data_IF_150630084132
#
_entry.id   IF_150630084132
#
_cell.length_a   1.000
_cell.length_b   1.000
_cell.length_c   1.000
_cell.angle_alpha   90.00
_cell.angle_beta   90.00
_cell.angle_gamma   90.00
#
_symmetry.space_group_name_H-M   'P 1'
#
loop_
_entity.id
_entity.type
_entity.pdbx_description
1 polymer ?
#
# COMPACT_ATOMS: atom_id res chain seq x y z
N UNK A 1 50.33 -12.49 0.11
CA UNK A 1 49.28 -13.33 -1.42
C UNK A 1 48.66 -14.45 -0.91
N UNK A 2 49.65 -15.42 -1.09
CA UNK A 2 49.01 -17.36 -0.80
C UNK A 2 49.78 -17.52 -0.02
N UNK A 3 50.77 -17.20 0.83
CA UNK A 3 51.52 -18.21 1.49
C UNK A 3 51.23 -17.71 3.33
N UNK A 4 50.84 -16.62 3.14
CA UNK A 4 50.30 -16.14 4.53
C UNK A 4 49.08 -16.88 5.32
N UNK A 5 48.31 -17.60 4.18
CA UNK A 5 46.93 -18.02 4.29
C UNK A 5 47.03 -19.39 5.05
N UNK A 6 47.97 -20.31 5.02
CA UNK A 6 47.92 -21.33 6.08
C UNK A 6 48.41 -21.34 7.15
N UNK A 7 49.68 -20.59 7.10
CA UNK A 7 50.30 -19.58 8.46
C UNK A 7 49.19 -18.93 9.20
N UNK A 8 48.15 -18.34 8.67
CA UNK A 8 47.11 -17.95 9.37
C UNK A 8 46.24 -18.45 10.14
N UNK A 9 45.48 -19.37 8.92
CA UNK A 9 44.72 -20.46 9.77
C UNK A 9 45.16 -20.94 10.62
N UNK A 10 46.21 -22.13 10.78
CA UNK A 10 47.14 -22.84 11.95
C UNK A 10 47.23 -21.86 13.12
N UNK A 11 47.24 -20.66 13.35
CA UNK A 11 47.67 -19.42 13.71
C UNK A 11 46.41 -19.49 14.80
N UNK A 12 45.68 -19.80 14.05
CA UNK A 12 43.76 -19.31 14.47
C UNK A 12 43.17 -20.64 14.86
N UNK A 13 43.55 -21.38 14.39
CA UNK A 13 42.98 -23.00 14.94
C UNK A 13 44.14 -23.40 16.64
N UNK A 14 45.38 -22.51 16.51
CA UNK A 14 45.85 -22.75 17.59
C UNK A 14 45.08 -22.01 19.16
N UNK A 15 44.95 -20.81 18.67
CA UNK A 15 44.07 -19.40 19.46
C UNK A 15 42.92 -20.26 19.62
N UNK A 16 42.39 -20.93 19.17
CA UNK A 16 40.91 -21.57 19.45
C UNK A 16 41.08 -23.19 20.39
N UNK A 17 42.44 -23.75 19.76
CA UNK A 17 42.69 -25.00 20.97
C UNK A 17 43.04 -24.42 22.36
N UNK A 18 43.26 -23.35 22.50
CA UNK A 18 44.25 -22.96 23.54
C UNK A 18 43.03 -21.50 23.91
N UNK A 19 42.49 -21.70 23.82
CA UNK A 19 40.82 -20.03 24.35
C UNK A 19 41.07 -19.88 25.78
N UNK A 20 41.15 -20.86 26.07
CA UNK A 20 40.62 -20.74 28.37
C UNK A 20 41.69 -20.76 28.51
N UNK A 21 43.55 -21.26 28.09
CA UNK A 21 44.42 -20.98 28.52
C UNK A 21 44.63 -19.06 28.11
N UNK A 22 44.59 -19.33 27.26
CA UNK A 22 44.98 -17.56 26.52
C UNK A 22 43.50 -16.71 27.26
N UNK A 23 42.59 -16.72 27.70
CA UNK A 23 41.76 -15.52 28.31
C UNK A 23 41.75 -16.18 29.63
N UNK A 24 42.57 -17.01 30.47
CA UNK A 24 42.34 -17.36 31.98
C UNK A 24 40.86 -17.25 32.42
N UNK A 25 39.58 -17.98 31.54
CA UNK A 25 38.17 -17.76 31.40
C UNK A 25 37.85 -16.42 31.47
N UNK A 26 38.61 -15.37 31.03
CA UNK A 26 37.94 -14.33 31.37
C UNK A 26 38.74 -13.39 29.90
N UNK A 27 37.86 -13.13 28.64
CA UNK A 27 38.53 -12.32 27.73
C UNK A 27 38.31 -11.05 27.51
N UNK A 28 39.28 -10.58 27.36
CA UNK A 28 39.34 -8.87 27.33
C UNK A 28 38.79 -8.72 26.38
N UNK A 29 37.60 -7.42 26.37
CA UNK A 29 36.76 -6.91 25.51
C UNK A 29 37.91 -6.78 24.34
N UNK A 30 38.95 -5.76 24.60
CA UNK A 30 40.00 -5.60 23.81
C UNK A 30 40.26 -6.44 22.31
N UNK A 31 40.47 -7.61 23.26
CA UNK A 31 40.93 -8.92 22.60
C UNK A 31 39.39 -9.89 21.55
N UNK A 32 38.71 -9.80 22.48
CA UNK A 32 37.46 -10.12 21.57
C UNK A 32 37.09 -9.11 20.05
N UNK A 33 36.90 -7.81 20.59
CA UNK A 33 36.75 -6.53 19.31
C UNK A 33 38.49 -7.18 18.19
N UNK A 34 39.34 -7.55 18.47
CA UNK A 34 40.52 -7.61 17.16
C UNK A 34 40.21 -8.62 17.14
N UNK A 35 39.94 -10.11 17.59
CA UNK A 35 39.70 -11.32 16.95
C UNK A 35 38.27 -11.28 15.94
N UNK A 36 37.72 -10.36 16.93
CA UNK A 36 36.31 -10.81 16.08
C UNK A 36 36.36 -9.44 14.81
N UNK A 37 36.81 -8.25 14.86
CA UNK A 37 37.37 -7.96 13.70
C UNK A 37 38.67 -8.45 12.43
N UNK A 38 39.36 -9.42 12.92
CA UNK A 38 40.07 -10.04 11.94
C UNK A 38 39.79 -10.84 11.01
N UNK A 39 39.64 -10.46 9.85
CA UNK A 39 39.29 -11.10 8.74
C UNK A 39 40.09 -12.28 8.19
N UNK A 40 39.72 -13.43 9.00
CA UNK A 40 39.94 -14.89 8.58
C UNK A 40 39.63 -16.03 8.18
N UNK A 41 37.91 -15.70 8.64
CA UNK A 41 37.28 -16.89 8.23
C UNK A 41 37.03 -16.91 6.99
N UNK A 42 37.45 -17.81 6.21
CA UNK A 42 36.79 -17.88 5.00
C UNK A 42 35.30 -18.30 4.54
N UNK A 43 34.78 -17.98 3.17
CA UNK A 43 33.39 -18.36 2.63
C UNK A 43 33.04 -18.53 1.42
N UNK A 44 32.39 -19.15 1.53
CA UNK A 44 32.26 -20.15 -0.09
C UNK A 44 32.67 -19.51 -1.13
N UNK A 45 32.66 -18.06 -1.56
CA UNK A 45 33.11 -17.24 -2.43
C UNK A 45 34.52 -17.28 -2.63
N UNK A 46 35.71 -17.26 -1.65
CA UNK A 46 37.25 -17.88 -1.20
C UNK A 46 37.39 -16.56 -1.14
N UNK A 47 36.62 -15.84 -0.75
CA UNK A 47 36.66 -14.46 0.39
C UNK A 47 36.80 -15.04 1.57
N UNK A 48 38.08 -14.09 2.54
CA UNK A 48 38.38 -14.27 4.07
C UNK A 48 37.16 -12.73 4.56
N UNK A 49 36.22 -13.34 5.81
CA UNK A 49 35.41 -12.20 6.68
C UNK A 49 36.13 -12.28 8.13
N UNK A 50 35.25 -11.33 8.63
CA UNK A 50 35.89 -11.45 10.31
C UNK A 50 34.80 -11.95 10.72
N UNK A 51 34.51 -12.31 11.85
CA UNK A 51 33.56 -13.55 12.90
C UNK A 51 32.18 -11.90 12.72
N UNK A 52 32.66 -11.08 13.18
CA UNK A 52 31.50 -10.19 13.31
C UNK A 52 30.64 -9.46 11.75
N UNK A 53 31.22 -9.85 10.81
CA UNK A 53 30.54 -9.79 9.92
C UNK A 53 30.08 -11.21 8.95
N UNK A 54 29.95 -12.44 10.02
CA UNK A 54 29.42 -13.45 9.80
C UNK A 54 28.31 -13.95 10.34
N UNK A 55 27.50 -14.34 9.74
CA UNK A 55 26.08 -14.95 9.78
C UNK A 55 26.11 -16.62 10.62
N UNK A 56 25.36 -16.51 11.62
CA UNK A 56 25.26 -18.37 12.43
C UNK A 56 24.56 -18.94 11.24
N UNK A 57 25.31 -20.06 10.57
CA UNK A 57 24.12 -21.13 9.59
C UNK A 57 23.38 -22.04 10.13
N UNK A 58 23.28 -21.83 11.76
CA UNK A 58 22.43 -22.53 12.40
C UNK A 58 21.04 -21.82 13.04
N UNK A 59 20.76 -20.17 12.53
CA UNK A 59 19.86 -19.22 12.21
C UNK A 59 18.97 -19.50 11.50
N UNK A 60 17.98 -20.80 11.23
CA UNK A 60 17.08 -20.63 10.45
C UNK A 60 16.59 -19.20 9.90
N UNK A 61 16.21 -18.29 11.05
CA UNK A 61 15.77 -16.89 10.52
C UNK A 61 16.90 -16.10 9.22
N UNK A 62 18.05 -16.24 9.82
CA UNK A 62 19.04 -14.97 9.26
C UNK A 62 19.13 -15.96 8.18
N UNK A 63 19.35 -17.56 7.56
CA UNK A 63 19.81 -18.21 6.87
C UNK A 63 18.38 -17.77 6.04
N UNK A 64 16.77 -17.80 6.22
CA UNK A 64 15.90 -17.35 4.95
C UNK A 64 15.89 -16.46 4.40
N UNK A 65 17.17 -15.25 5.17
CA UNK A 65 17.00 -13.96 4.77
C UNK A 65 18.54 -13.75 3.79
N UNK A 66 19.88 -14.44 4.11
CA UNK A 66 20.42 -13.98 3.29
C UNK A 66 21.28 -15.39 2.13
N UNK A 67 20.32 -16.51 1.56
CA UNK A 67 20.84 -17.21 1.68
C UNK A 67 21.61 -17.27 0.37
N UNK A 68 22.53 -17.95 -0.15
CA UNK A 68 22.73 -18.37 -1.60
C UNK A 68 23.59 -17.48 -2.37
N UNK A 69 23.84 -16.36 -1.75
CA UNK A 69 24.25 -14.87 -2.79
C UNK A 69 25.20 -13.75 -1.90
N UNK A 70 25.00 -14.28 -0.81
CA UNK A 70 25.91 -13.13 0.31
C UNK A 70 27.33 -13.49 0.71
N UNK A 71 28.12 -14.61 0.60
CA UNK A 71 29.13 -15.36 0.95
C UNK A 71 29.89 -14.72 2.30
N UNK A 72 28.42 -14.46 3.36
CA UNK A 72 28.46 -14.22 5.06
C UNK A 72 28.11 -15.23 5.85
N UNK A 73 28.46 -17.07 5.24
CA UNK A 73 28.14 -17.89 5.85
C UNK A 73 29.36 -18.27 5.93
N UNK A 74 30.23 -18.96 7.14
CA UNK A 74 31.53 -19.84 7.05
C UNK A 74 31.34 -20.73 6.28
N UNK A 75 32.31 -20.95 5.53
CA UNK A 75 32.87 -22.57 4.59
C UNK A 75 32.62 -23.50 5.57
N UNK A 76 32.68 -24.52 4.63
CA UNK A 76 32.32 -26.13 5.34
C UNK A 76 32.94 -26.57 6.25
N UNK A 77 34.43 -25.72 6.39
CA UNK A 77 35.38 -26.12 7.66
C UNK A 77 35.31 -25.51 9.01
N UNK A 78 34.93 -24.26 8.47
CA UNK A 78 34.08 -23.44 9.67
C UNK A 78 33.04 -23.25 10.35
N UNK A 79 32.05 -24.60 9.39
CA UNK A 79 30.75 -24.54 10.32
C UNK A 79 30.59 -25.84 11.12
N UNK A 80 31.88 -26.22 11.21
CA UNK A 80 31.81 -26.96 12.60
C UNK A 80 31.34 -26.81 13.70
N UNK A 81 30.80 -27.65 14.73
CA UNK A 81 29.79 -27.16 15.89
C UNK A 81 31.06 -26.37 16.82
N UNK A 82 32.24 -26.44 16.82
CA UNK A 82 33.30 -26.09 17.93
C UNK A 82 33.46 -24.80 17.15
N UNK A 83 33.86 -24.70 15.75
CA UNK A 83 34.17 -23.38 15.10
C UNK A 83 33.08 -22.05 15.37
N UNK A 84 31.94 -23.03 15.13
CA UNK A 84 30.62 -21.47 15.08
C UNK A 84 30.47 -21.32 17.03
N UNK A 85 30.82 -22.36 17.85
CA UNK A 85 31.31 -21.91 19.30
C UNK A 85 32.14 -20.96 19.04
N UNK A 86 33.60 -21.22 18.69
CA UNK A 86 34.56 -20.38 18.56
C UNK A 86 33.72 -18.67 17.78
N UNK A 87 33.61 -18.27 16.76
CA UNK A 87 32.92 -17.58 16.37
C UNK A 87 31.88 -16.78 16.74
N UNK A 88 31.29 -17.05 17.64
CA UNK A 88 29.60 -16.79 18.38
C UNK A 88 30.54 -16.09 20.04
N UNK A 89 32.05 -16.25 20.13
CA UNK A 89 32.33 -15.91 21.25
C UNK A 89 33.10 -14.95 20.68
N UNK A 90 33.79 -14.32 19.58
CA UNK A 90 34.23 -13.81 19.04
C UNK A 90 33.40 -12.64 17.78
N UNK A 91 32.31 -12.65 18.25
CA UNK A 91 30.90 -11.82 17.87
C UNK A 91 30.32 -12.47 16.46
N UNK A 92 30.37 -13.56 15.76
CA UNK A 92 29.40 -13.82 15.16
C UNK A 92 28.01 -13.44 15.85
N UNK A 93 27.35 -13.10 14.43
CA UNK A 93 25.98 -13.45 14.23
C UNK A 93 24.87 -14.12 14.32
N UNK A 94 24.32 -14.19 15.67
CA UNK A 94 23.62 -15.28 16.22
C UNK A 94 22.00 -14.70 16.40
N UNK A 95 21.77 -13.72 15.87
CA UNK A 95 20.44 -13.65 16.14
C UNK A 95 19.92 -11.95 15.20
N UNK A 96 19.10 -12.10 15.25
CA UNK A 96 18.84 -10.28 14.10
C UNK A 96 18.77 -9.11 14.96
N UNK A 97 19.55 -8.61 14.24
CA UNK A 97 19.79 -7.28 14.80
C UNK A 97 19.45 -5.91 13.86
N UNK A 98 19.08 -4.89 13.99
CA UNK A 98 18.78 -3.48 13.50
C UNK A 98 19.77 -3.38 12.34
N UNK A 99 20.82 -3.46 12.09
CA UNK A 99 21.98 -3.59 11.07
C UNK A 99 21.50 -3.98 9.78
N UNK A 100 21.50 -5.49 10.34
CA UNK A 100 21.14 -6.90 8.96
C UNK A 100 19.92 -6.03 9.02
N UNK A 101 18.70 -6.05 9.34
CA UNK A 101 17.51 -5.62 8.63
C UNK A 101 18.09 -4.38 8.05
N UNK A 102 18.04 -3.63 8.28
CA UNK A 102 18.52 -2.27 7.40
C UNK A 102 19.69 -2.55 5.98
N UNK A 103 20.42 -3.01 6.18
CA UNK A 103 20.92 -3.96 5.16
C UNK A 103 20.17 -4.87 4.12
N UNK A 104 19.14 -5.83 4.34
CA UNK A 104 18.74 -6.83 3.83
C UNK A 104 17.47 -6.12 3.57
N UNK A 105 16.89 -4.60 3.95
CA UNK A 105 15.63 -4.10 3.60
C UNK A 105 16.38 -3.16 1.91
N UNK A 106 17.89 -2.98 2.65
CA UNK A 106 18.27 -1.53 1.34
C UNK A 106 18.71 -2.46 0.18
N UNK A 107 19.02 -4.32 0.38
CA UNK A 107 19.43 -4.77 -0.44
C UNK A 107 18.46 -5.34 -1.98
N UNK A 108 17.24 -5.23 -1.28
CA UNK A 108 15.77 -6.03 -1.51
C UNK A 108 15.35 -4.46 -1.92
N UNK A 109 15.48 -3.74 -1.52
CA UNK A 109 14.94 -2.24 -2.07
C UNK A 109 15.89 -1.99 -3.54
N UNK A 110 17.19 -2.42 -3.55
CA UNK A 110 18.13 -2.25 -4.85
C UNK A 110 17.26 -2.72 -6.09
N UNK A 111 16.61 -3.91 -5.69
CA UNK A 111 15.90 -5.03 -6.69
C UNK A 111 14.43 -5.15 -6.83
N UNK A 112 14.17 -3.70 -6.87
CA UNK A 112 12.42 -3.52 -7.15
C UNK A 112 12.35 -3.18 -8.43
N UNK A 113 13.27 -2.96 -9.73
CA UNK A 113 13.04 -3.24 -10.59
C UNK A 113 12.78 -4.51 -11.46
N UNK A 114 12.97 -5.59 -10.44
CA UNK A 114 13.09 -6.64 -10.82
C UNK A 114 12.12 -7.63 -10.38
N UNK A 115 11.49 -6.96 -9.44
CA UNK A 115 10.36 -7.60 -8.34
C UNK A 115 9.02 -7.15 -9.73
N UNK A 116 9.04 -5.89 -10.63
CA UNK A 116 8.22 -5.31 -11.01
C UNK A 116 8.04 -5.62 -12.16
N UNK A 117 9.30 -5.80 -13.03
CA UNK A 117 9.43 -6.59 -14.26
C UNK A 117 8.72 -7.82 -13.98
N UNK A 118 8.72 -9.02 -12.88
CA UNK A 118 8.73 -10.26 -12.59
C UNK A 118 6.97 -10.55 -13.04
N UNK A 119 6.97 -11.70 -14.31
CA UNK A 119 5.49 -11.88 -14.43
C UNK A 119 4.74 -12.77 -13.43
N UNK A 120 5.77 -13.29 -12.37
CA UNK A 120 4.72 -14.49 -11.97
C UNK A 120 4.24 -13.15 -10.39
N UNK A 121 2.68 -13.32 -10.36
CA UNK A 121 1.69 -12.95 -9.72
C UNK A 121 2.59 -12.88 -8.28
N UNK A 122 3.63 -14.16 -8.03
CA UNK A 122 3.84 -13.98 -6.93
C UNK A 122 5.54 -13.02 -6.30
N UNK A 123 5.75 -12.18 -7.48
CA UNK A 123 6.59 -11.44 -7.40
C UNK A 123 8.54 -12.01 -7.75
N UNK A 124 8.13 -13.20 -7.86
CA UNK A 124 9.51 -13.89 -7.44
C UNK A 124 10.83 -13.77 -6.64
N UNK A 125 11.74 -14.46 -6.62
CA UNK A 125 12.71 -15.26 -5.58
C UNK A 125 12.77 -13.51 -4.75
N UNK A 126 12.79 -12.20 -4.91
CA UNK A 126 13.44 -11.26 -4.82
C UNK A 126 11.93 -10.64 -4.07
N UNK A 127 11.15 -10.82 -4.09
CA UNK A 127 9.65 -10.76 -3.41
C UNK A 127 9.32 -11.89 -2.32
N UNK A 128 9.77 -12.92 -2.61
CA UNK A 128 9.70 -13.82 -1.37
C UNK A 128 11.09 -13.36 -0.39
N UNK A 129 12.07 -12.82 -0.62
CA UNK A 129 13.23 -12.24 0.17
C UNK A 129 12.67 -11.28 1.20
N UNK A 130 12.05 -10.25 0.11
CA UNK A 130 11.15 -8.95 0.49
C UNK A 130 10.26 -9.20 1.66
N UNK A 131 9.64 -10.48 1.45
CA UNK A 131 8.62 -11.09 2.21
C UNK A 131 8.90 -11.40 3.60
N UNK A 132 10.08 -12.05 3.68
CA UNK A 132 10.95 -12.60 4.95
C UNK A 132 11.39 -11.59 5.61
N UNK A 133 12.29 -10.75 4.72
CA UNK A 133 12.61 -9.06 5.69
C UNK A 133 11.52 -9.00 6.47
N UNK A 134 10.86 -8.26 5.87
CA UNK A 134 9.37 -7.81 6.15
C UNK A 134 8.74 -8.64 7.78
N UNK A 135 8.55 -10.07 7.40
CA UNK A 135 8.13 -10.91 8.26
C UNK A 135 8.99 -10.59 9.18
N UNK A 136 10.55 -10.90 9.07
CA UNK A 136 11.21 -10.79 10.15
C UNK A 136 11.49 -9.79 11.19
N UNK A 137 11.46 -8.47 10.50
CA UNK A 137 11.04 -7.46 11.42
C UNK A 137 10.08 -7.12 12.36
N UNK A 138 8.43 -7.94 12.25
CA UNK A 138 7.43 -8.21 13.04
C UNK A 138 7.67 -9.13 13.91
N UNK A 139 8.17 -10.18 13.56
CA UNK A 139 8.05 -11.62 13.93
C UNK A 139 9.05 -10.87 15.29
N UNK A 140 10.04 -10.29 15.03
CA UNK A 140 11.52 -10.10 16.30
C UNK A 140 11.24 -8.89 16.91
N UNK A 141 10.12 -7.56 16.61
CA UNK A 141 10.17 -6.61 17.33
C UNK A 141 10.07 -6.24 18.57
N UNK A 142 9.77 -7.14 19.44
CA UNK A 142 9.99 -7.49 20.87
C UNK A 142 11.04 -7.61 21.35
N UNK A 143 11.82 -7.81 20.65
CA UNK A 143 13.84 -8.52 20.89
C UNK A 143 14.31 -7.07 20.33
N UNK A 144 14.03 -6.71 19.37
CA UNK A 144 14.39 -5.33 18.62
C UNK A 144 14.29 -4.14 19.80
N UNK A 145 13.22 -4.24 20.25
CA UNK A 145 13.06 -3.43 21.41
C UNK A 145 13.65 -3.14 22.51
N UNK A 146 13.51 -4.56 22.81
CA UNK A 146 14.99 -4.83 24.02
C UNK A 146 16.23 -4.52 24.14
N UNK A 147 16.82 -5.02 22.70
CA UNK A 147 17.95 -5.01 22.41
C UNK A 147 18.66 -3.27 21.77
N UNK A 148 18.07 -2.68 21.14
CA UNK A 148 18.15 -1.41 20.77
C UNK A 148 18.40 -0.47 21.54
N UNK A 149 19.78 0.26 21.59
CA UNK A 149 20.19 1.55 22.61
C UNK A 149 19.02 2.78 22.15
N UNK A 150 18.80 2.51 20.29
CA UNK A 150 18.19 3.92 20.02
C UNK A 150 16.93 2.80 18.80
N UNK A 151 15.84 2.25 19.25
CA UNK A 151 14.85 1.87 18.56
C UNK A 151 14.25 2.79 17.34
N UNK A 152 13.90 4.08 17.49
CA UNK A 152 13.76 5.24 16.96
C UNK A 152 14.85 5.48 15.91
N UNK A 153 15.89 6.13 15.98
CA UNK A 153 16.73 5.82 14.74
C UNK A 153 16.48 4.73 14.17
N UNK A 154 16.79 3.66 14.65
CA UNK A 154 16.31 2.19 13.57
C UNK A 154 14.87 2.25 12.70
N UNK A 155 14.06 2.56 13.19
CA UNK A 155 12.65 3.16 12.81
C UNK A 155 12.84 4.01 11.64
N UNK A 156 13.50 5.17 11.83
CA UNK A 156 13.73 6.26 11.24
C UNK A 156 14.76 5.88 9.97
N UNK A 157 15.52 4.94 10.23
CA UNK A 157 16.30 4.18 8.78
C UNK A 157 15.96 3.55 7.88
N UNK A 158 14.91 3.06 8.78
CA UNK A 158 13.55 1.71 7.74
C UNK A 158 13.29 2.57 7.11
N UNK A 159 12.66 3.50 7.92
CA UNK A 159 10.78 4.36 6.91
C UNK A 159 11.06 4.69 5.26
N UNK A 160 11.99 5.19 5.25
CA UNK A 160 12.75 5.87 3.81
C UNK A 160 12.52 4.31 2.45
N UNK A 161 12.92 3.04 3.60
CA UNK A 161 13.18 1.90 2.46
C UNK A 161 11.79 1.19 1.74
N UNK A 162 12.08 1.02 0.32
CA UNK A 162 10.82 0.42 -0.36
C UNK A 162 11.21 -1.30 -0.26
N UNK A 163 10.79 -1.99 0.81
CA UNK A 163 11.18 -3.19 0.94
C UNK A 163 10.04 -4.12 1.15
N UNK A 164 8.80 -3.66 1.21
CA UNK A 164 7.08 -4.08 1.37
C UNK A 164 7.16 -4.82 0.10
N UNK A 165 6.60 -6.13 -0.30
CA UNK A 165 6.46 -6.88 -1.42
C UNK A 165 5.17 -6.94 -1.53
N UNK A 166 4.19 -6.15 -1.36
CA UNK A 166 2.71 -5.82 -2.38
C UNK A 166 2.46 -5.96 -3.63
N UNK A 167 0.97 -6.42 -3.85
CA UNK A 167 0.51 -6.24 -4.98
C UNK A 167 -0.19 -4.69 -5.30
N UNK A 168 0.25 -4.14 -6.85
CA UNK A 168 -0.56 -2.83 -6.89
C UNK A 168 -1.67 -2.35 -6.69
N UNK A 169 -2.34 -1.50 -6.20
CA UNK A 169 -3.63 -1.47 -5.69
C UNK A 169 -4.50 -0.83 -6.65
N UNK A 170 -3.81 -0.44 -7.91
CA UNK A 170 -4.97 -0.84 -9.14
C UNK A 170 -4.77 -1.93 -9.75
N UNK A 171 -4.73 -3.13 -9.55
CA UNK A 171 -4.87 -4.22 -10.11
C UNK A 171 -3.31 -4.43 -10.89
N UNK A 172 -2.02 -5.42 -10.31
CA UNK A 172 -1.22 -5.65 -10.95
C UNK A 172 -0.05 -6.14 -10.44
N UNK A 173 0.87 -6.34 -10.63
CA UNK A 173 1.94 -6.77 -10.16
C UNK A 173 2.57 -6.61 -9.00
N UNK A 174 3.36 -7.78 -8.21
CA UNK A 174 3.89 -7.00 -6.76
C UNK A 174 4.96 -5.42 -7.11
N UNK A 175 5.06 -5.07 -6.29
CA UNK A 175 5.78 -3.82 -6.30
C UNK A 175 6.17 -3.67 -5.02
N UNK A 176 7.13 -2.61 -4.44
CA UNK A 176 7.90 -2.71 -3.14
C UNK A 176 7.28 -1.13 -2.86
N UNK A 177 6.71 -1.12 -1.91
CA UNK A 177 6.14 -0.20 -0.92
C UNK A 177 7.01 0.25 0.48
N UNK A 178 7.40 1.89 0.56
CA UNK A 178 7.48 2.11 1.97
C UNK A 178 6.11 1.53 2.73
N UNK A 179 6.44 1.91 4.46
CA UNK A 179 5.17 1.66 5.35
C UNK A 179 4.19 2.86 5.24
N UNK A 180 4.78 3.98 4.63
CA UNK A 180 3.54 5.11 4.47
C UNK A 180 3.40 5.30 2.96
N UNK A 181 3.54 4.31 2.42
CA UNK A 181 2.73 4.20 0.95
C UNK A 181 1.62 3.14 1.65
N UNK A 182 1.49 2.47 2.27
CA UNK A 182 0.43 1.58 2.75
C UNK A 182 -0.80 2.08 3.78
N UNK A 183 -1.33 0.96 4.03
CA UNK A 183 -2.72 0.79 4.87
C UNK A 183 -2.70 -0.42 6.05
N UNK A 184 -3.27 0.21 6.83
CA UNK A 184 -3.42 -1.11 7.32
C UNK A 184 -4.69 -2.08 6.93
N UNK A 185 -4.87 -2.90 6.97
CA UNK A 185 -6.08 -3.93 7.09
C UNK A 185 -7.61 -2.98 7.00
N UNK A 186 -7.62 -2.75 8.59
CA UNK A 186 -8.76 -2.25 8.72
C UNK A 186 -9.11 -0.88 8.19
N UNK A 187 -8.01 -0.26 7.42
CA UNK A 187 -8.48 1.14 6.89
C UNK A 187 -8.49 0.56 5.30
N UNK A 188 -7.95 -0.46 4.88
CA UNK A 188 -8.39 -0.94 3.40
C UNK A 188 -10.10 -0.05 2.55
N UNK A 189 -10.58 -0.63 3.37
CA UNK A 189 -12.29 0.04 3.06
C UNK A 189 -12.22 1.56 2.75
N UNK A 190 -10.89 2.81 3.22
CA UNK A 190 -10.77 3.88 2.61
C UNK A 190 -10.09 4.00 1.70
N UNK A 191 -8.74 3.45 1.54
CA UNK A 191 -7.76 3.90 0.28
C UNK A 191 -7.15 2.24 -0.27
N UNK A 192 -8.33 1.56 -1.08
CA UNK A 192 -7.98 0.34 -1.38
C UNK A 192 -7.18 0.67 -3.00
N UNK A 193 -7.41 1.83 -3.37
CA UNK A 193 -6.83 2.40 -5.45
C UNK A 193 -5.93 3.19 -5.25
N UNK A 194 -5.66 3.60 -3.99
CA UNK A 194 -4.37 4.59 -3.52
C UNK A 194 -3.34 3.78 -2.81
N UNK A 195 -3.56 2.91 -1.86
CA UNK A 195 -2.29 2.37 -1.19
C UNK A 195 -2.67 0.72 -0.94
N UNK A 196 -2.32 0.14 -1.03
CA UNK A 196 -1.53 -1.56 -0.94
C UNK A 196 -2.07 -1.64 0.68
N UNK A 197 -3.00 -2.96 0.98
CA UNK A 197 -3.48 -3.36 2.66
C UNK A 197 -1.94 -3.99 2.80
N UNK A 198 -1.55 -3.96 4.06
CA UNK A 198 -0.81 -5.04 4.60
C UNK A 198 -1.37 -6.11 5.37
N UNK A 199 -1.15 -6.99 4.64
CA UNK A 199 -1.30 -8.17 5.54
C UNK A 199 -0.71 -8.18 7.20
N UNK A 200 -1.69 -8.91 7.70
CA UNK A 200 -1.53 -8.59 9.24
C UNK A 200 0.01 -9.04 9.35
N UNK A 201 0.56 -10.04 9.04
CA UNK A 201 2.11 -10.68 8.92
C UNK A 201 3.17 -9.85 8.80
N UNK A 202 3.06 -8.54 8.17
CA UNK A 202 3.74 -7.40 8.16
C UNK A 202 3.47 -6.41 8.59
N UNK A 203 2.29 -6.29 9.34
CA UNK A 203 2.11 -4.78 9.53
C UNK A 203 2.57 -4.95 11.39
N UNK A 204 3.54 -4.09 11.56
CA UNK A 204 4.37 -3.44 12.57
C UNK A 204 3.31 -3.33 13.78
N UNK A 205 3.78 -3.45 15.07
CA UNK A 205 3.23 -2.90 16.24
C UNK A 205 3.69 -1.27 16.35
N UNK A 206 2.01 -1.24 16.71
CA UNK A 206 1.59 0.32 17.03
C UNK A 206 2.33 1.28 17.41
N UNK A 207 3.25 1.40 18.51
CA UNK A 207 4.36 1.79 18.83
C UNK A 207 5.39 2.43 17.55
N UNK A 208 5.44 1.35 16.52
CA UNK A 208 6.25 1.80 15.27
C UNK A 208 5.53 2.43 14.29
N UNK A 209 4.26 2.53 14.35
CA UNK A 209 3.67 3.45 13.39
C UNK A 209 3.88 4.88 12.70
N UNK A 210 4.29 5.75 13.79
CA UNK A 210 4.42 6.92 13.78
C UNK A 210 5.52 7.36 13.38
N UNK A 211 6.45 6.27 13.46
CA UNK A 211 7.69 6.39 12.66
C UNK A 211 8.04 6.25 11.60
N UNK A 212 7.58 4.89 10.97
CA UNK A 212 7.53 4.32 9.68
C UNK A 212 6.60 5.24 8.66
N UNK A 213 5.56 6.29 9.15
CA UNK A 213 4.90 6.83 8.74
C UNK A 213 3.57 6.51 8.26
N UNK A 214 3.40 4.99 8.82
CA UNK A 214 2.09 4.56 9.08
C UNK A 214 0.66 5.31 9.74
N UNK A 215 -0.45 5.48 9.09
CA UNK A 215 -0.91 6.39 9.22
C UNK A 215 -2.44 5.33 9.36
N UNK A 216 -2.86 5.53 10.54
CA UNK A 216 -4.18 5.06 11.20
C UNK A 216 -4.89 5.68 12.10
N UNK A 217 -6.27 6.61 10.76
CA UNK A 217 -6.76 6.05 9.68
C UNK A 217 -5.86 6.99 8.96
N UNK A 218 -6.22 6.89 7.62
CA UNK A 218 -5.18 7.43 6.50
C UNK A 218 -5.95 8.86 6.48
N UNK A 219 -4.93 9.71 5.50
CA UNK A 219 -5.44 11.09 5.77
C UNK A 219 -6.36 11.14 4.75
N UNK A 220 -6.96 12.51 5.17
CA UNK A 220 -8.57 12.66 3.78
C UNK A 220 -7.99 12.64 2.92
N UNK A 221 -6.91 13.48 2.13
CA UNK A 221 -6.17 13.31 1.18
C UNK A 221 -5.97 12.18 -0.07
N UNK A 222 -5.82 10.65 0.74
CA UNK A 222 -5.84 9.69 0.10
C UNK A 222 -7.22 8.98 0.07
N UNK A 223 -7.95 9.36 0.59
CA UNK A 223 -9.46 8.80 0.58
C UNK A 223 -10.39 9.43 -0.47
N UNK A 224 -9.89 10.58 -0.59
CA UNK A 224 -10.39 11.27 -1.97
C UNK A 224 -9.82 11.20 -2.89
N UNK A 225 -8.56 11.12 -3.18
CA UNK A 225 -8.31 10.21 -4.16
C UNK A 225 -8.15 9.02 -4.65
N UNK A 226 -8.61 8.38 -3.78
CA UNK A 226 -9.21 6.77 -3.66
C UNK A 226 -10.72 6.76 -4.32
N UNK A 227 -11.51 7.83 -3.93
CA UNK A 227 -12.66 8.22 -4.79
C UNK A 227 -12.61 8.96 -6.35
N UNK A 228 -11.63 9.06 -6.24
CA UNK A 228 -11.36 9.99 -7.80
C UNK A 228 -10.58 8.85 -8.33
N UNK A 229 -10.39 7.69 -8.39
CA UNK A 229 -9.71 6.75 -9.19
C UNK A 229 -10.90 5.01 -9.36
N UNK A 230 -11.83 5.47 -8.23
CA UNK A 230 -13.28 4.54 -8.47
C UNK A 230 -14.55 5.34 -9.22
N UNK A 231 -14.24 3.82 -10.73
CA UNK A 231 -15.19 3.80 -11.46
C UNK A 231 -16.24 3.05 -11.58
N UNK A 232 -17.34 2.96 -11.68
CA UNK A 232 -18.44 2.14 -11.74
C UNK A 232 -18.06 0.45 -11.94
N UNK A 233 -17.37 0.17 -12.97
CA UNK A 233 -16.20 -0.91 -13.13
C UNK A 233 -15.46 -1.50 -12.12
N UNK A 234 -15.21 -0.76 -11.03
CA UNK A 234 -15.24 -1.50 -9.77
C UNK A 234 -15.55 -2.14 -9.09
N UNK A 235 -16.99 -1.85 -8.79
CA UNK A 235 -18.42 -2.91 -7.92
C UNK A 235 -18.53 -4.26 -8.58
N UNK A 236 -17.91 -4.59 -9.69
CA UNK A 236 -18.61 -5.39 -10.32
C UNK A 236 -17.51 -6.67 -9.67
N UNK A 237 -18.52 -7.75 -9.84
CA UNK A 237 -18.40 -9.20 -9.12
C UNK A 237 -17.19 -9.77 -9.18
N UNK A 238 -16.25 -9.06 -10.12
CA UNK A 238 -14.94 -9.51 -10.49
C UNK A 238 -13.87 -8.74 -10.66
N UNK A 239 -14.68 -7.20 -10.23
CA UNK A 239 -13.58 -6.15 -9.86
C UNK A 239 -13.89 -5.82 -8.19
N UNK A 240 -14.43 -6.17 -7.57
CA UNK A 240 -14.80 -5.75 -6.33
C UNK A 240 -13.67 -6.67 -5.26
N UNK A 241 -12.87 -5.87 -4.78
CA UNK A 241 -12.03 -6.28 -3.90
C UNK A 241 -12.48 -6.90 -2.52
N UNK A 242 -13.76 -6.60 -2.12
CA UNK A 242 -14.20 -6.51 -0.85
C UNK A 242 -15.64 -7.75 -0.55
N UNK A 243 -15.63 -8.54 0.46
CA UNK A 243 -16.80 -9.56 0.83
C UNK A 243 -17.87 -8.94 1.26
N UNK A 244 -17.89 -7.52 1.95
CA UNK A 244 -19.08 -6.62 1.91
C UNK A 244 -19.66 -5.73 0.67
N UNK A 245 -20.81 -5.43 0.89
CA UNK A 245 -21.86 -4.85 0.24
C UNK A 245 -21.34 -3.43 -0.28
N UNK A 246 -21.16 -2.65 -1.47
CA UNK A 246 -20.21 -1.78 -1.88
C UNK A 246 -20.99 -0.60 -0.93
N UNK A 247 -22.68 -0.23 -0.72
CA UNK A 247 -22.99 0.72 0.10
C UNK A 247 -21.92 0.65 1.93
N UNK A 248 -21.86 -0.84 2.30
CA UNK A 248 -21.31 -1.08 3.35
C UNK A 248 -19.91 0.11 3.51
N UNK A 249 -19.03 -0.25 2.74
CA UNK A 249 -17.97 -0.13 2.56
C UNK A 249 -17.85 1.61 2.50
N UNK A 250 -19.00 2.25 1.45
CA UNK A 250 -18.79 3.66 1.20
C UNK A 250 -19.13 4.42 2.17
N UNK A 251 -19.97 3.40 2.80
CA UNK A 251 -20.42 4.03 4.67
C UNK A 251 -19.27 4.25 5.22
N UNK A 252 -18.85 3.50 5.10
CA UNK A 252 -17.51 3.65 6.02
C UNK A 252 -16.75 4.53 5.57
N UNK A 253 -16.65 5.41 4.18
CA UNK A 253 -15.85 6.15 3.23
C UNK A 253 -16.18 7.54 4.12
N UNK A 254 -17.65 7.59 3.92
CA UNK A 254 -18.65 8.61 3.97
C UNK A 254 -18.21 9.49 5.85
N UNK A 255 -18.62 8.13 6.41
CA UNK A 255 -18.44 8.55 7.84
C UNK A 255 -17.03 9.05 8.39
N UNK A 256 -15.79 8.67 7.90
CA UNK A 256 -14.52 9.24 7.84
C UNK A 256 -14.73 10.80 7.30
N UNK A 257 -15.03 10.73 5.66
CA UNK A 257 -15.67 12.39 5.22
C UNK A 257 -15.61 13.17 6.25
N UNK A 258 -17.25 12.66 6.90
CA UNK A 258 -17.98 13.32 7.42
C UNK A 258 -17.39 13.87 8.61
N UNK A 259 -16.57 12.97 9.52
CA UNK A 259 -15.57 13.56 10.53
C UNK A 259 -14.98 14.86 10.55
N UNK A 260 -14.59 14.62 9.09
CA UNK A 260 -13.11 16.13 8.96
C UNK A 260 -13.77 17.15 7.99
N UNK A 261 -15.35 17.07 7.45
CA UNK A 261 -15.73 17.85 6.94
C UNK A 261 -15.45 19.30 6.82
N UNK A 262 -15.50 19.89 8.40
CA UNK A 262 -15.55 21.36 8.63
C UNK A 262 -14.00 21.72 8.16
N UNK A 263 -13.22 21.15 8.51
CA UNK A 263 -11.37 21.16 8.09
C UNK A 263 -11.07 21.12 6.49
N UNK A 264 -12.06 20.18 5.47
CA UNK A 264 -11.64 20.24 4.18
C UNK A 264 -11.77 21.75 3.41
N UNK A 265 -10.34 21.34 2.54
CA UNK A 265 -10.33 23.18 1.44
C UNK A 265 -11.43 22.39 0.55
N UNK A 266 -12.06 23.41 0.15
CA UNK A 266 -12.60 23.97 -1.37
C UNK A 266 -11.79 23.07 -2.57
N UNK A 267 -10.78 22.99 -2.34
CA UNK A 267 -10.26 21.99 -3.16
C UNK A 267 -10.61 20.27 -3.39
N UNK A 268 -10.47 19.93 -2.60
CA UNK A 268 -10.88 18.67 -2.04
C UNK A 268 -12.52 18.33 -2.20
N UNK A 269 -13.12 19.27 -1.78
CA UNK A 269 -14.88 19.72 -1.96
C UNK A 269 -15.04 19.53 -3.61
N UNK A 270 -14.44 20.12 -4.28
CA UNK A 270 -14.96 20.42 -5.98
C UNK A 270 -14.51 18.99 -6.51
N UNK A 271 -12.94 18.25 -5.31
CA UNK A 271 -13.01 16.98 -6.36
C UNK A 271 -13.97 15.85 -5.98
N UNK A 272 -14.22 15.82 -4.77
CA UNK A 272 -15.45 14.83 -4.33
C UNK A 272 -16.58 15.37 -5.33
N UNK A 273 -17.64 16.41 -5.63
CA UNK A 273 -18.14 17.07 -6.37
C UNK A 273 -18.41 15.90 -7.54
N UNK A 274 -17.13 15.71 -8.22
CA UNK A 274 -16.64 14.77 -9.64
C UNK A 274 -16.63 13.52 -9.71
N UNK A 275 -16.08 13.24 -7.88
CA UNK A 275 -15.91 11.76 -8.16
C UNK A 275 -17.31 10.57 -7.93
N UNK A 276 -17.12 9.58 -7.85
CA UNK A 276 -18.35 8.53 -7.98
C UNK A 276 -18.23 8.05 -6.82
N UNK A 277 -18.99 8.56 -5.57
CA UNK A 277 -18.75 8.68 -4.50
C UNK A 277 -20.32 8.10 -3.71
N UNK A 278 -21.07 7.72 -4.23
CA UNK A 278 -22.62 7.04 -3.62
C UNK A 278 -23.13 5.97 -4.27
N UNK A 279 -23.16 4.58 -4.23
CA UNK A 279 -23.55 3.30 -4.74
C UNK A 279 -25.34 3.45 -4.76
N UNK A 280 -25.91 3.63 -5.99
CA UNK A 280 -27.32 3.96 -5.82
C UNK A 280 -27.98 2.32 -6.22
N UNK A 281 -27.25 1.36 -6.69
CA UNK A 281 -27.67 -0.08 -6.87
C UNK A 281 -26.84 -0.78 -7.07
N UNK A 282 -26.86 -2.03 -7.43
CA UNK A 282 -26.00 -3.27 -7.32
C UNK A 282 -24.51 -2.75 -8.04
N UNK A 283 -23.85 -2.01 -8.90
CA UNK A 283 -23.04 -1.53 -9.57
C UNK A 283 -23.02 -0.27 -10.38
N UNK A 284 -24.38 0.26 -9.95
CA UNK A 284 -23.82 1.67 -10.57
C UNK A 284 -23.61 3.01 -9.09
N UNK A 285 -22.71 3.94 -9.37
CA UNK A 285 -22.53 4.82 -8.48
C UNK A 285 -23.20 5.83 -9.58
N UNK A 286 -23.53 7.03 -8.46
CA UNK A 286 -23.49 8.36 -9.02
C UNK A 286 -22.59 9.23 -8.52
N UNK A 287 -22.25 10.57 -9.06
CA UNK A 287 -21.56 12.00 -8.47
C UNK A 287 -23.00 12.53 -7.39
N UNK A 288 -22.63 13.37 -6.44
CA UNK A 288 -23.41 14.18 -5.54
C UNK A 288 -24.25 14.97 -6.51
N UNK A 289 -23.85 15.74 -7.97
CA UNK A 289 -24.77 16.37 -8.46
C UNK A 289 -26.24 15.47 -9.43
N UNK A 290 -26.13 14.63 -9.05
CA UNK A 290 -26.98 13.39 -9.61
C UNK A 290 -27.56 12.66 -8.60
N UNK A 291 -27.88 13.47 -7.55
CA UNK A 291 -28.51 12.29 -6.14
C UNK A 291 -29.83 13.68 -5.65
N UNK A 292 -31.19 12.84 -5.79
CA UNK A 292 -32.30 13.81 -4.92
C UNK A 292 -32.44 13.33 -3.35
N UNK A 293 -33.42 13.86 -2.83
CA UNK A 293 -34.02 13.67 -1.73
C UNK A 293 -35.72 12.50 -2.31
N UNK A 294 -36.36 13.92 -3.14
CA UNK A 294 -37.70 13.48 -3.10
C UNK A 294 -37.48 13.94 -5.02
N UNK A 295 -38.23 13.70 -6.08
CA UNK A 295 -38.31 13.53 -7.26
C UNK A 295 -39.91 13.32 -7.83
N UNK A 296 -40.89 14.42 -8.61
CA UNK A 296 -42.24 13.98 -8.74
C UNK A 296 -41.82 12.98 -9.68
N UNK A 297 -40.79 13.46 -11.02
CA UNK A 297 -40.76 12.22 -12.31
C UNK A 297 -39.35 11.52 -12.09
N UNK A 298 -38.84 10.23 -11.51
CA UNK A 298 -38.29 9.85 -12.07
C UNK A 298 -37.16 9.76 -13.33
N UNK A 299 -36.25 9.76 -13.53
CA UNK A 299 -34.83 10.42 -14.57
C UNK A 299 -34.10 9.40 -14.81
N UNK A 300 -34.07 7.87 -14.31
CA UNK A 300 -33.04 6.61 -14.25
C UNK A 300 -32.72 7.11 -15.67
N UNK A 301 -30.95 6.59 -16.28
CA UNK A 301 -29.92 6.86 -15.44
C UNK A 301 -29.32 7.71 -14.34
N UNK A 302 -29.91 9.12 -14.85
CA UNK A 302 -29.08 10.72 -15.08
C UNK A 302 -29.64 11.27 -13.54
N UNK A 303 -30.96 10.62 -13.13
CA UNK A 303 -30.95 11.02 -11.21
C UNK A 303 -31.42 9.87 -10.47
N UNK A 304 -31.05 9.84 -9.29
CA UNK A 304 -31.41 8.77 -8.68
C UNK A 304 -31.66 9.45 -6.77
N UNK A 305 -32.58 8.85 -6.08
CA UNK A 305 -33.06 8.96 -4.96
C UNK A 305 -31.36 8.56 -4.06
N UNK A 306 -30.99 9.47 -2.96
CA UNK A 306 -30.18 8.87 -2.26
C UNK A 306 -30.23 8.03 -1.06
N UNK A 307 -29.54 6.47 -1.42
CA UNK A 307 -29.90 5.13 -0.70
C UNK A 307 -30.23 5.80 0.89
N UNK A 308 -30.98 5.20 1.49
CA UNK A 308 -31.20 5.37 3.08
C UNK A 308 -29.96 5.03 4.00
N UNK A 309 -29.14 4.10 3.81
CA UNK A 309 -27.58 4.04 3.97
C UNK A 309 -26.84 5.20 4.32
N UNK A 310 -27.25 6.00 3.80
CA UNK A 310 -26.11 7.72 3.07
C UNK A 310 -27.05 8.54 3.92
N UNK A 311 -28.45 8.69 4.65
CA UNK A 311 -29.10 9.77 4.63
C UNK A 311 -28.91 10.78 5.93
N UNK A 312 -27.56 10.01 6.80
CA UNK A 312 -27.00 10.88 7.84
C UNK A 312 -26.15 12.07 7.00
N UNK A 313 -25.57 12.06 5.85
CA UNK A 313 -25.05 12.34 4.94
C UNK A 313 -25.54 13.62 4.50
N UNK A 314 -26.71 13.72 3.90
CA UNK A 314 -27.54 14.47 2.90
C UNK A 314 -27.16 15.54 3.26
N UNK A 315 -26.48 16.87 4.39
CA UNK A 315 -26.24 17.94 4.45
C UNK A 315 -24.97 18.49 3.28
N UNK A 316 -24.17 17.32 3.91
CA UNK A 316 -23.11 17.32 2.87
C UNK A 316 -22.99 17.24 1.55
N UNK A 317 -23.77 16.18 0.73
CA UNK A 317 -24.18 16.31 -0.84
C UNK A 317 -24.76 17.02 -1.28
N UNK A 318 -25.91 17.92 -0.38
CA UNK A 318 -26.65 19.37 -1.07
C UNK A 318 -25.30 20.14 -1.50
N UNK A 319 -23.92 20.25 -0.22
CA UNK A 319 -23.26 21.00 -0.39
C UNK A 319 -21.61 20.61 -1.58
N UNK A 320 -22.08 19.32 -2.04
CA UNK A 320 -21.35 18.76 -3.45
C UNK A 320 -22.68 18.97 -5.00
N UNK A 321 -23.58 19.64 -4.29
CA UNK A 321 -24.69 19.36 -5.82
C UNK A 321 -25.53 18.56 -5.59
N UNK A 322 -26.35 18.12 -4.69
CA UNK A 322 -27.09 17.05 -4.82
C UNK A 322 -28.66 18.35 -4.15
N UNK A 323 -29.93 17.87 -4.57
CA UNK A 323 -31.24 18.44 -4.70
C UNK A 323 -32.27 18.26 -4.14
N UNK A 324 -32.41 18.53 -3.06
CA UNK A 324 -33.86 18.11 -1.88
C UNK A 324 -34.86 18.10 -3.05
N UNK A 325 -35.11 18.91 -4.22
CA UNK A 325 -36.01 18.64 -4.80
C UNK A 325 -35.53 19.00 -6.38
N UNK A 326 -35.68 18.28 -7.58
CA UNK A 326 -35.07 18.86 -8.21
C UNK A 326 -36.08 19.93 -8.98
N UNK A 327 -35.14 21.47 -9.43
CA UNK A 327 -36.62 22.31 -10.12
C UNK A 327 -36.19 22.13 -11.62
N UNK A 328 -36.72 22.85 -12.17
CA UNK A 328 -37.11 23.46 -13.97
C UNK A 328 -35.38 23.81 -14.10
N UNK A 329 -34.86 24.31 -13.67
CA UNK A 329 -33.62 25.82 -13.75
C UNK A 329 -32.41 24.22 -13.32
N UNK A 330 -32.23 23.71 -12.87
CA UNK A 330 -31.32 22.59 -12.56
C UNK A 330 -31.87 21.20 -13.44
N UNK A 331 -32.94 20.62 -13.62
CA UNK A 331 -32.94 19.93 -14.80
C UNK A 331 -32.64 20.87 -16.08
N UNK A 332 -32.95 21.84 -16.77
CA UNK A 332 -32.26 22.44 -17.34
C UNK A 332 -30.73 22.24 -17.42
N UNK A 333 -30.30 22.63 -16.40
CA UNK A 333 -28.78 22.68 -16.11
C UNK A 333 -28.11 21.02 -16.31
N UNK A 334 -28.96 20.16 -16.21
CA UNK A 334 -28.66 18.59 -16.39
C UNK A 334 -28.92 18.06 -17.68
N UNK A 335 -29.88 18.23 -18.58
CA UNK A 335 -29.43 18.32 -19.86
C UNK A 335 -28.57 18.80 -20.69
N UNK A 336 -27.93 19.80 -20.31
CA UNK A 336 -26.78 20.86 -20.81
C UNK A 336 -25.57 19.81 -21.26
N UNK A 337 -25.42 19.48 -19.28
CA UNK A 337 -24.51 18.15 -18.84
C UNK A 337 -24.15 16.94 -19.44
N UNK A 338 -25.57 16.72 -19.70
CA UNK A 338 -26.07 15.13 -20.41
C UNK A 338 -25.19 15.09 -21.55
N UNK A 339 -25.92 16.58 -22.32
CA UNK A 339 -25.21 16.73 -23.78
C UNK A 339 -23.74 17.02 -23.80
N UNK A 340 -22.74 17.41 -22.83
CA UNK A 340 -21.77 17.47 -22.95
C UNK A 340 -21.06 16.08 -22.46
N UNK A 341 -21.52 15.21 -21.66
CA UNK A 341 -21.30 13.91 -21.26
C UNK A 341 -21.26 12.97 -22.43
N UNK A 342 -21.92 13.28 -23.30
CA UNK A 342 -22.23 12.01 -24.00
C UNK A 342 -21.66 12.47 -25.50
N UNK A 343 -21.26 14.09 -25.74
CA UNK A 343 -20.61 14.22 -27.04
C UNK A 343 -20.70 13.52 -28.15
N UNK A 344 -22.20 13.17 -28.61
CA UNK A 344 -22.31 12.66 -29.96
C UNK A 344 -22.50 11.36 -29.77
N UNK A 345 -22.27 10.61 -28.88
CA UNK A 345 -22.50 9.00 -28.60
C UNK A 345 -24.15 9.22 -28.66
N UNK A 346 -24.58 7.50 -28.80
CA UNK A 346 -25.77 7.11 -29.11
C UNK A 346 -26.29 6.99 -27.25
N UNK A 347 -27.51 7.45 -27.04
CA UNK A 347 -28.15 7.00 -25.91
C UNK A 347 -28.98 5.42 -25.98
N UNK A 348 -28.57 4.64 -24.97
CA UNK A 348 -29.82 3.50 -24.98
C UNK A 348 -31.05 4.44 -25.10
N UNK A 349 -32.00 3.05 -25.90
CA UNK A 349 -33.38 3.43 -25.20
C UNK A 349 -34.02 3.87 -23.88
N UNK A 350 -33.21 3.44 -22.63
CA UNK A 350 -33.86 3.64 -21.47
C UNK A 350 -32.99 5.41 -21.19
N UNK A 351 -32.00 5.68 -21.57
CA UNK A 351 -31.90 7.04 -21.70
C UNK A 351 -32.26 8.19 -22.35
N UNK A 352 -32.94 7.53 -23.67
CA UNK A 352 -33.28 8.51 -24.78
C UNK A 352 -35.18 8.97 -23.90
N UNK A 353 -35.41 7.77 -23.53
CA UNK A 353 -37.06 7.86 -22.67
C UNK A 353 -36.59 8.63 -21.93
N UNK A 354 -35.84 8.75 -20.61
CA UNK A 354 -35.61 9.82 -19.69
C UNK A 354 -35.29 11.22 -20.20
N UNK A 355 -34.54 11.53 -21.46
CA UNK A 355 -34.19 12.80 -22.29
C UNK A 355 -35.35 13.22 -22.84
N UNK A 356 -36.36 12.21 -23.18
CA UNK A 356 -37.46 12.68 -23.87
C UNK A 356 -38.35 13.48 -22.80
N UNK A 357 -38.40 12.48 -21.67
CA UNK A 357 -39.56 13.15 -20.25
C UNK A 357 -38.78 14.05 -19.76
N UNK A 358 -37.48 14.62 -19.69
CA UNK A 358 -36.69 15.89 -19.12
C UNK A 358 -37.03 16.80 -20.50
N UNK A 359 -37.15 16.72 -21.39
CA UNK A 359 -37.76 17.29 -22.76
C UNK A 359 -39.15 18.22 -22.62
N UNK A 360 -39.95 16.96 -22.08
CA UNK A 360 -41.40 17.37 -21.66
C UNK A 360 -41.66 18.46 -20.72
N UNK A 361 -40.63 18.03 -19.02
CA UNK A 361 -40.78 19.07 -18.28
C UNK A 361 -40.16 20.45 -18.50
N UNK A 362 -39.52 20.38 -19.17
CA UNK A 362 -38.43 21.83 -19.62
C UNK A 362 -39.81 22.37 -20.44
N UNK A 363 -40.37 21.89 -21.26
CA UNK A 363 -41.16 22.41 -22.25
C UNK A 363 -42.14 22.99 -21.40
N UNK A 364 -43.06 22.05 -21.22
CA UNK A 364 -43.97 22.25 -20.28
C UNK A 364 -44.06 23.41 -19.20
N UNK A 365 -42.64 23.74 -18.61
CA UNK A 365 -42.50 24.97 -18.06
C UNK A 365 -42.17 25.99 -18.30
N UNK A 366 -41.49 26.07 -20.16
CA UNK A 366 -41.17 27.06 -20.60
C UNK A 366 -39.59 27.85 -20.21
N UNK A 367 -38.58 26.46 -19.90
CA UNK A 367 -37.72 26.90 -19.61
C UNK A 367 -36.62 25.70 -20.35
N UNK A 368 -36.58 25.72 -21.62
CA UNK A 368 -35.57 24.90 -22.12
C UNK A 368 -34.25 25.57 -22.57
N UNK A 369 -32.85 25.03 -22.55
CA UNK A 369 -31.80 25.53 -22.40
C UNK A 369 -31.62 26.43 -24.01
N UNK A 370 -31.13 27.59 -24.34
CA UNK A 370 -30.48 27.86 -25.51
C UNK A 370 -28.90 28.16 -25.81
N UNK A 371 -28.44 27.38 -26.32
CA UNK A 371 -29.27 26.81 -27.74
C UNK A 371 -30.20 25.03 -26.77
N UNK A 372 -31.11 24.69 -27.63
CA UNK A 372 -31.88 23.77 -26.81
C UNK A 372 -30.88 22.32 -27.78
N UNK A 373 -30.98 21.28 -26.64
CA UNK A 373 -30.34 19.83 -27.13
C UNK A 373 -31.59 18.84 -27.12
N UNK A 374 -31.44 18.62 -28.29
CA UNK A 374 -32.59 17.24 -28.61
C UNK A 374 -31.55 16.21 -29.84
N UNK A 375 -32.79 14.89 -29.49
CA UNK A 375 -31.89 13.82 -29.41
C UNK A 375 -32.26 13.48 -31.39
N UNK A 376 -31.55 13.32 -32.09
CA UNK A 376 -31.57 12.66 -33.84
C UNK A 376 -32.41 11.52 -33.87
N UNK A 377 -32.19 10.80 -34.88
CA UNK A 377 -32.74 9.81 -35.52
C UNK A 377 -32.14 8.37 -35.04
N UNK A 378 -30.66 9.00 -34.78
CA UNK A 378 -30.35 8.10 -34.47
C UNK A 378 -29.89 7.81 -32.81
N UNK A 379 -30.97 8.43 -32.13
CA UNK A 379 -30.75 8.79 -30.27
C UNK A 379 -29.75 9.84 -30.02
N UNK A 380 -28.75 10.72 -31.16
CA UNK A 380 -27.82 11.63 -30.21
C UNK A 380 -28.59 12.84 -30.48
N UNK A 381 -28.08 13.10 -28.74
CA UNK A 381 -28.02 14.60 -28.36
C UNK A 381 -27.73 15.91 -29.41
N UNK A 382 -28.63 16.20 -29.94
CA UNK A 382 -27.74 17.42 -31.18
C UNK A 382 -28.22 19.14 -29.92
N UNK A 383 -27.06 20.42 -30.65
CA UNK A 383 -27.71 21.19 -30.28
C UNK A 383 -28.26 22.11 -31.15
N UNK A 384 -29.43 23.20 -31.06
CA UNK A 384 -30.24 23.71 -32.20
C UNK A 384 -29.11 24.61 -32.78
N UNK A 385 -28.16 24.94 -32.40
CA UNK A 385 -26.82 25.48 -33.65
C UNK A 385 -26.11 25.09 -34.27
N UNK A 386 -26.35 23.56 -34.29
CA UNK A 386 -25.32 22.31 -35.20
C UNK A 386 -26.04 21.75 -35.57
#
# INVERSE_FOLDING_TARGET
>A
GALETPARLQRMEDVKTHWEVLTGGRADEALLAALGAAPFVPVESGRFLAARDLIDPRNAVLCSVFNTHHGRFPAAEFATPDWLQFLERIGMKTEVDTDLLLEAAAEVSRHGDSIAACSDPSGGPWAEKARRVAGIFVAHFDQLLDRSADLTAFLQQLAPIRFLPLPSPRGGRVQLFRYAETCLAVDRPLVWRVQPALPEALAPRSIAHQALGLLSPPELSAVIDNLSLVTPDCLEPGSWPFGAHPREVFGQIWAHVAAQWPRMSHALKAQLQRSWCVPVGRYSMQRPGRLYQACDTPLPPFLHPLPAEFADYWVYFMELGAHPHPDVLFLRDLLGRIYAEYAGLPLTPTELGSVITLLHLLHDNAALPDPVYLPDEAGRLRSSET
#
